data_IF_308008558203
#
_entry.id   IF_308008558203
#
_cell.length_a   1.000
_cell.length_b   1.000
_cell.length_c   1.000
_cell.angle_alpha   90.00
_cell.angle_beta   90.00
_cell.angle_gamma   90.00
#
_symmetry.space_group_name_H-M   'P 1'
#
loop_
_entity.id
_entity.type
_entity.pdbx_description
1 polymer ?
#
# COMPACT_ATOMS: atom_id res chain seq x y z
N UNK A 1 -15.12 -10.05 24.25
CA UNK A 1 -15.47 -9.42 22.87
C UNK A 1 -15.96 -10.62 21.77
N UNK A 2 -15.93 -11.66 21.64
CA UNK A 2 -16.71 -12.91 21.18
C UNK A 2 -18.18 -12.88 21.50
N UNK A 3 -18.65 -12.79 22.50
CA UNK A 3 -19.72 -12.60 22.82
C UNK A 3 -21.07 -12.55 21.97
N UNK A 4 -20.82 -11.37 21.07
CA UNK A 4 -21.68 -11.71 20.37
C UNK A 4 -22.12 -11.87 19.00
N UNK A 5 -21.00 -12.54 18.57
CA UNK A 5 -20.91 -14.02 17.66
C UNK A 5 -21.92 -15.21 17.59
N UNK A 6 -21.65 -15.39 19.14
CA UNK A 6 -22.22 -16.91 20.01
C UNK A 6 -23.88 -16.88 19.98
N UNK A 7 -23.75 -15.13 20.56
CA UNK A 7 -25.31 -14.98 20.70
C UNK A 7 -26.13 -14.51 19.28
N UNK A 8 -25.55 -14.85 18.36
CA UNK A 8 -26.29 -14.45 16.92
C UNK A 8 -26.79 -15.67 16.22
N UNK A 9 -25.64 -16.81 16.70
CA UNK A 9 -25.74 -17.96 15.94
C UNK A 9 -24.88 -17.45 14.45
N UNK A 10 -24.50 -16.96 14.21
CA UNK A 10 -23.58 -16.02 12.78
C UNK A 10 -21.72 -16.77 13.01
N UNK A 11 -21.23 -16.92 12.17
CA UNK A 11 -19.93 -16.99 11.62
C UNK A 11 -19.46 -15.90 12.22
N UNK A 12 -17.89 -15.61 12.43
CA UNK A 12 -16.82 -14.74 12.52
C UNK A 12 -17.09 -13.80 11.26
N UNK A 13 -17.09 -14.95 10.03
CA UNK A 13 -16.68 -14.43 8.89
C UNK A 13 -18.32 -13.40 8.60
N UNK A 14 -19.02 -13.85 8.70
CA UNK A 14 -20.29 -12.94 8.45
C UNK A 14 -20.26 -11.90 8.64
N UNK A 15 -19.85 -12.00 10.26
CA UNK A 15 -20.01 -10.59 10.71
C UNK A 15 -19.15 -9.87 10.48
N UNK A 16 -18.08 -9.97 10.00
CA UNK A 16 -17.05 -9.13 9.91
C UNK A 16 -17.16 -8.80 8.49
N UNK A 17 -17.88 -10.03 7.65
CA UNK A 17 -18.57 -9.03 6.28
C UNK A 17 -19.28 -7.93 6.35
N UNK A 18 -20.27 -8.07 7.19
CA UNK A 18 -21.23 -7.18 7.46
C UNK A 18 -20.81 -5.83 7.82
N UNK A 19 -19.50 -6.18 8.92
CA UNK A 19 -19.32 -4.79 8.97
C UNK A 19 -18.43 -4.14 8.02
N UNK A 20 -17.43 -4.51 7.11
CA UNK A 20 -16.86 -4.60 6.13
C UNK A 20 -18.05 -3.55 5.48
N UNK A 21 -19.22 -4.36 4.76
CA UNK A 21 -20.34 -3.48 3.94
C UNK A 21 -20.51 -2.51 4.49
N UNK A 22 -20.97 -2.31 5.43
CA UNK A 22 -21.48 -1.09 6.66
C UNK A 22 -20.67 -0.16 6.72
N UNK A 23 -18.91 -0.21 6.71
CA UNK A 23 -17.92 0.44 6.28
C UNK A 23 -17.80 1.25 5.11
N UNK A 24 -18.37 0.33 4.45
CA UNK A 24 -18.55 1.02 3.21
C UNK A 24 -19.81 1.60 2.65
N UNK A 25 -20.79 1.23 3.51
CA UNK A 25 -21.98 2.30 3.19
C UNK A 25 -22.00 3.54 3.87
N UNK A 26 -21.05 3.51 5.15
CA UNK A 26 -20.54 4.90 5.57
C UNK A 26 -19.66 5.97 4.88
N UNK A 27 -19.03 5.70 3.76
CA UNK A 27 -18.32 6.09 2.48
C UNK A 27 -18.93 6.63 1.52
N UNK A 28 -20.28 5.96 1.35
CA UNK A 28 -21.22 6.58 0.38
C UNK A 28 -22.20 7.82 0.03
N UNK A 29 -22.44 8.48 1.57
CA UNK A 29 -22.80 9.79 1.61
C UNK A 29 -21.33 10.74 0.85
N UNK A 30 -20.58 10.34 0.85
CA UNK A 30 -19.12 11.27 0.60
C UNK A 30 -18.88 11.97 -1.07
N UNK A 31 -19.76 11.58 -1.83
CA UNK A 31 -20.01 12.28 -3.01
C UNK A 31 -21.91 12.62 -3.43
N UNK A 32 -21.56 14.04 -4.32
CA UNK A 32 -20.83 13.97 -5.43
C UNK A 32 -21.01 16.24 -4.95
N UNK A 33 -21.81 16.52 -3.81
CA UNK A 33 -21.83 17.83 -3.73
C UNK A 33 -20.74 18.22 -2.11
N UNK A 34 -19.52 18.67 -2.49
CA UNK A 34 -19.26 19.83 -1.54
C UNK A 34 -19.13 20.09 -0.17
N UNK A 35 -17.83 19.43 0.27
CA UNK A 35 -17.83 19.36 1.84
C UNK A 35 -16.39 18.58 2.81
N UNK A 36 -15.24 19.15 2.43
CA UNK A 36 -13.69 18.56 3.11
C UNK A 36 -14.42 18.87 4.69
N UNK A 37 -15.85 18.21 5.12
CA UNK A 37 -15.97 18.96 6.46
C UNK A 37 -16.61 18.15 7.89
N UNK A 38 -16.35 18.28 8.80
CA UNK A 38 -16.51 17.81 10.22
C UNK A 38 -17.29 16.40 9.81
N UNK A 39 -18.41 16.59 8.88
CA UNK A 39 -19.31 15.06 8.57
C UNK A 39 -18.63 14.45 8.09
N UNK A 40 -17.64 14.57 6.91
CA UNK A 40 -17.24 14.04 5.89
C UNK A 40 -15.81 12.54 6.53
N UNK A 41 -15.34 13.54 8.02
CA UNK A 41 -14.51 13.29 8.77
C UNK A 41 -14.82 11.90 9.24
N UNK A 42 -16.16 12.30 10.29
CA UNK A 42 -16.88 11.35 10.90
C UNK A 42 -17.09 9.70 10.00
N UNK A 43 -17.94 10.33 8.68
CA UNK A 43 -17.98 8.92 7.97
C UNK A 43 -16.62 8.46 7.57
N UNK A 44 -15.36 8.67 7.39
CA UNK A 44 -14.00 7.92 7.35
C UNK A 44 -13.19 7.43 8.94
N UNK A 45 -13.59 7.91 9.93
CA UNK A 45 -13.30 6.99 10.98
C UNK A 45 -14.62 6.21 11.37
N UNK A 46 -15.94 6.43 11.04
CA UNK A 46 -16.81 5.56 11.45
C UNK A 46 -16.24 3.74 10.60
N UNK A 47 -15.86 4.47 9.14
CA UNK A 47 -15.54 3.00 8.26
C UNK A 47 -13.86 2.31 8.92
N UNK A 48 -13.42 3.49 9.38
CA UNK A 48 -11.92 3.08 9.72
C UNK A 48 -12.18 2.32 11.17
N UNK A 49 -13.17 2.34 11.98
CA UNK A 49 -13.39 1.72 13.31
C UNK A 49 -14.10 0.62 12.80
N UNK A 50 -14.97 0.29 11.95
CA UNK A 50 -15.50 -0.77 11.79
C UNK A 50 -14.72 -1.85 10.63
N UNK A 51 -14.03 -1.66 9.84
CA UNK A 51 -13.01 -2.43 9.21
C UNK A 51 -12.01 -2.73 10.07
N UNK A 52 -11.71 -1.86 11.31
CA UNK A 52 -10.26 -2.63 12.12
C UNK A 52 -11.23 -3.40 13.44
N UNK A 53 -12.79 -3.25 12.92
CA UNK A 53 -12.90 -4.36 14.43
C UNK A 53 -13.46 -5.74 13.49
N UNK A 54 -14.01 -5.60 12.12
CA UNK A 54 -14.07 -6.12 11.41
C UNK A 54 -12.69 -7.62 11.25
N UNK A 55 -11.60 -6.75 11.29
CA UNK A 55 -10.44 -7.29 11.11
C UNK A 55 -10.14 -8.17 12.13
N UNK A 56 -10.04 -7.58 13.63
CA UNK A 56 -9.82 -8.19 14.57
C UNK A 56 -11.28 -9.73 14.98
N UNK A 57 -11.72 -9.70 13.97
CA UNK A 57 -12.91 -10.54 14.01
C UNK A 57 -12.56 -11.64 12.78
N UNK A 58 -11.94 -11.54 11.80
CA UNK A 58 -11.23 -12.40 10.52
C UNK A 58 -10.62 -11.33 9.84
N UNK A 59 -9.42 -12.36 10.48
CA UNK A 59 -7.84 -11.66 9.92
C UNK A 59 -7.66 -12.09 8.02
N UNK A 60 -8.19 -13.08 7.72
CA UNK A 60 -8.34 -13.64 6.76
C UNK A 60 -7.61 -12.41 5.49
N UNK A 61 -7.48 -13.08 4.35
CA UNK A 61 -7.26 -12.38 3.06
C UNK A 61 -8.13 -11.27 2.82
N UNK A 62 -8.42 -10.25 2.54
CA UNK A 62 -9.85 -9.52 1.99
C UNK A 62 -9.64 -9.05 0.43
N UNK A 63 -10.66 -9.08 0.11
CA UNK A 63 -10.94 -9.20 -1.53
C UNK A 63 -10.07 -7.60 -2.08
N UNK A 64 -9.70 -6.75 -1.29
CA UNK A 64 -9.84 -5.70 -1.96
C UNK A 64 -9.01 -4.65 -0.65
N UNK A 65 -7.55 -4.97 -0.34
CA UNK A 65 -7.00 -4.36 1.01
C UNK A 65 -6.22 -3.08 0.98
N UNK A 66 -6.63 -2.34 -0.48
CA UNK A 66 -5.81 -0.69 -0.98
C UNK A 66 -6.93 -0.51 -0.18
N UNK A 67 -8.43 -0.67 -0.87
CA UNK A 67 -9.86 0.24 -0.40
C UNK A 67 -9.84 0.39 0.87
N UNK A 68 -10.14 -0.41 1.67
CA UNK A 68 -9.97 -0.50 3.37
C UNK A 68 -8.89 0.02 3.73
N UNK A 69 -7.08 -0.03 3.32
CA UNK A 69 -6.34 0.60 3.81
C UNK A 69 -6.43 2.02 3.68
N UNK A 70 -6.86 2.67 2.74
CA UNK A 70 -7.25 4.06 2.06
C UNK A 70 -8.03 4.52 3.52
N UNK A 71 -9.26 3.87 3.19
CA UNK A 71 -10.62 4.42 4.85
C UNK A 71 -9.79 4.28 6.09
N UNK A 72 -9.03 3.60 6.30
CA UNK A 72 -8.11 3.29 7.82
C UNK A 72 -7.03 4.58 7.40
N UNK A 73 -6.38 4.85 6.98
CA UNK A 73 -5.39 5.80 6.70
C UNK A 73 -6.18 7.26 6.94
N UNK A 74 -7.94 7.77 6.30
CA UNK A 74 -8.30 8.42 6.61
C UNK A 74 -9.34 9.03 7.47
N UNK A 75 -9.23 7.27 8.13
CA UNK A 75 -9.97 7.02 9.85
C UNK A 75 -9.12 7.90 10.82
N UNK A 76 -7.89 7.99 10.25
CA UNK A 76 -6.08 8.21 11.43
C UNK A 76 -5.89 6.82 11.98
N UNK A 77 -6.51 5.74 11.60
CA UNK A 77 -5.74 4.54 11.64
C UNK A 77 -5.01 3.55 10.80
N UNK A 78 -3.96 4.96 10.47
CA UNK A 78 -2.49 4.52 9.77
C UNK A 78 -1.99 3.25 10.14
N UNK A 79 -1.52 2.80 11.31
CA UNK A 79 -1.10 1.67 11.71
C UNK A 79 -1.87 0.47 11.65
N UNK A 80 -3.08 0.58 11.49
CA UNK A 80 -3.71 -0.70 11.34
C UNK A 80 -3.73 -0.96 9.64
N UNK A 81 -3.56 0.04 8.98
CA UNK A 81 -3.56 0.55 7.41
C UNK A 81 -2.65 -0.12 7.02
N UNK A 82 -1.02 0.36 7.56
CA UNK A 82 -0.30 -0.98 7.05
C UNK A 82 0.13 -2.00 7.25
N UNK A 83 -0.51 -2.14 8.57
CA UNK A 83 -0.20 -3.81 8.94
C UNK A 83 -1.56 -4.62 7.75
N UNK A 84 -2.84 -4.33 7.43
CA UNK A 84 -3.47 -4.75 6.43
C UNK A 84 -3.00 -4.91 5.11
N UNK A 85 -1.79 -4.25 4.91
CA UNK A 85 -1.45 -3.67 3.40
C UNK A 85 -0.18 -4.98 3.70
N UNK A 86 0.69 -4.39 4.72
CA UNK A 86 1.63 -5.73 4.81
C UNK A 86 1.40 -6.98 4.99
N UNK A 87 0.08 -7.58 5.75
CA UNK A 87 -0.36 -8.94 5.11
C UNK A 87 -0.79 -9.11 3.91
N UNK A 88 -1.46 -7.97 3.10
CA UNK A 88 -1.32 -8.70 1.87
C UNK A 88 -0.30 -8.58 0.94
N UNK A 89 0.35 -8.02 1.28
CA UNK A 89 1.95 -7.81 0.13
C UNK A 89 2.45 -9.11 0.82
N UNK A 90 2.72 -9.71 1.57
CA UNK A 90 3.22 -10.98 2.48
C UNK A 90 2.25 -12.47 1.34
N UNK A 91 1.77 -12.34 1.02
CA UNK A 91 0.40 -12.92 0.61
C UNK A 91 0.60 -12.44 -0.88
N UNK A 92 1.16 -11.82 -1.57
CA UNK A 92 0.81 -11.73 -2.98
C UNK A 92 2.00 -10.40 -3.20
N UNK A 93 3.42 -11.03 -3.18
CA UNK A 93 4.56 -9.43 -3.07
C UNK A 93 4.75 -9.04 -4.26
N UNK A 94 4.25 -9.70 -5.47
CA UNK A 94 4.62 -9.16 -7.29
C UNK A 94 3.31 -8.56 -7.49
N UNK A 95 1.84 -7.97 -6.72
CA UNK A 95 0.91 -7.14 -6.36
C UNK A 95 1.28 -5.56 -6.38
N UNK A 96 1.63 -5.01 -7.66
CA UNK A 96 2.27 -4.06 -7.39
C UNK A 96 0.96 -2.97 -7.28
N UNK A 97 -0.22 -3.16 -7.27
CA UNK A 97 -1.19 -2.38 -6.64
C UNK A 97 -1.31 -2.02 -5.14
N UNK A 98 -1.13 -3.25 -4.39
CA UNK A 98 -0.93 -3.73 -2.76
C UNK A 98 0.04 -2.81 -2.46
N UNK A 99 1.43 -3.35 -3.02
CA UNK A 99 2.74 -2.28 -2.77
C UNK A 99 2.70 -1.22 -3.12
N UNK A 100 2.27 -0.32 -3.99
CA UNK A 100 1.90 1.01 -4.27
C UNK A 100 1.06 1.80 -2.97
N UNK A 101 -0.19 0.95 -2.84
CA UNK A 101 -1.09 1.78 -1.56
C UNK A 101 -0.47 0.96 -0.23
N UNK A 102 0.63 0.22 -0.11
CA UNK A 102 1.73 0.51 0.92
C UNK A 102 2.82 1.05 0.74
N UNK A 103 3.16 1.75 -0.07
CA UNK A 103 4.16 2.63 -0.20
C UNK A 103 3.53 4.24 -0.11
N UNK A 104 2.46 4.02 -0.63
CA UNK A 104 1.73 5.63 0.06
C UNK A 104 1.16 5.87 1.60
N UNK A 105 0.78 4.76 2.24
CA UNK A 105 0.55 4.34 3.25
C UNK A 105 1.71 4.55 4.24
N UNK A 106 2.81 4.08 4.20
CA UNK A 106 4.16 4.35 4.56
C UNK A 106 4.31 5.56 4.82
N UNK A 107 4.16 6.75 3.41
CA UNK A 107 4.95 7.73 3.58
C UNK A 107 3.87 8.69 4.02
N UNK A 108 2.71 8.53 4.14
CA UNK A 108 1.65 9.24 4.99
C UNK A 108 1.31 8.94 6.33
N UNK A 109 2.28 7.72 7.15
CA UNK A 109 2.65 7.67 8.31
C UNK A 109 3.56 7.89 8.90
N UNK A 110 4.89 7.93 8.28
CA UNK A 110 6.26 8.01 8.74
C UNK A 110 6.11 9.38 9.44
N UNK A 111 7.18 9.42 11.12
CA UNK A 111 7.84 10.50 11.42
C UNK A 111 9.05 10.29 11.06
N UNK A 112 9.59 11.79 11.42
CA UNK A 112 11.09 12.39 11.00
C UNK A 112 11.81 11.46 11.75
N UNK A 113 11.44 10.37 12.95
CA UNK A 113 12.27 10.35 13.73
C UNK A 113 12.31 7.99 13.83
N UNK A 114 11.52 7.68 12.80
CA UNK A 114 11.32 6.53 12.64
C UNK A 114 11.82 5.57 11.55
N UNK A 115 13.20 5.90 11.60
CA UNK A 115 13.96 5.19 10.63
C UNK A 115 13.74 4.18 9.92
N UNK A 116 13.22 2.94 10.52
CA UNK A 116 13.01 1.36 9.98
C UNK A 116 11.86 1.78 9.44
N UNK A 117 10.95 2.74 9.81
CA UNK A 117 9.34 2.63 8.74
C UNK A 117 9.58 3.16 7.71
N UNK A 118 11.18 4.20 7.43
CA UNK A 118 11.37 5.21 6.40
C UNK A 118 12.33 4.25 5.36
N UNK A 119 12.81 2.90 5.85
CA UNK A 119 13.79 2.39 5.52
C UNK A 119 12.41 1.43 4.29
N UNK A 120 11.54 0.86 5.13
CA UNK A 120 10.52 -0.03 4.79
C UNK A 120 9.72 0.88 3.26
N UNK A 121 9.45 2.67 3.78
CA UNK A 121 8.77 3.27 2.77
C UNK A 121 9.75 3.64 1.41
N UNK A 122 10.98 3.34 1.49
CA UNK A 122 12.35 3.17 0.55
C UNK A 122 12.23 2.12 -0.47
N UNK A 123 12.14 1.24 0.27
CA UNK A 123 12.34 -0.48 0.01
C UNK A 123 10.84 -0.32 -1.18
N UNK A 124 9.74 -0.56 -0.21
CA UNK A 124 8.29 -0.37 -1.02
C UNK A 124 8.36 0.79 -2.18
N UNK A 125 8.36 1.99 -2.52
CA UNK A 125 8.92 2.65 -3.71
C UNK A 125 9.82 2.35 -4.62
N UNK A 126 10.94 1.96 -4.07
CA UNK A 126 12.34 1.11 -5.20
C UNK A 126 11.63 0.34 -5.89
N UNK A 127 10.92 -0.90 -5.12
CA UNK A 127 10.20 -2.33 -6.27
C UNK A 127 9.37 -1.59 -7.35
N UNK A 128 8.59 -0.58 -7.03
CA UNK A 128 7.30 -0.10 -7.71
C UNK A 128 8.29 0.87 -9.04
N UNK A 129 9.69 1.18 -8.79
CA UNK A 129 10.12 2.31 -9.69
C UNK A 129 10.63 1.31 -10.88
N UNK A 130 11.09 0.42 -10.55
CA UNK A 130 11.45 -0.87 -11.96
C UNK A 130 10.43 -1.91 -11.98
N UNK A 131 8.96 -1.96 -11.45
CA UNK A 131 8.03 -3.07 -11.90
C UNK A 131 7.49 -2.17 -13.04
N UNK A 132 7.41 -3.32 -14.19
CA UNK A 132 7.14 -3.33 -15.69
C UNK A 132 5.30 -2.90 -15.88
N UNK A 133 4.82 -3.84 -14.71
CA UNK A 133 3.44 -4.17 -14.80
C UNK A 133 2.41 -2.75 -14.22
N UNK A 134 3.22 -2.19 -12.92
CA UNK A 134 3.34 -0.89 -12.19
C UNK A 134 3.59 -0.07 -13.43
N UNK A 135 4.32 0.49 -14.41
CA UNK A 135 4.21 1.43 -15.06
C UNK A 135 3.08 1.12 -16.00
N UNK A 136 2.73 -0.09 -16.88
CA UNK A 136 1.54 -0.17 -18.00
C UNK A 136 0.09 0.05 -17.21
N UNK A 137 0.41 0.20 -15.75
CA UNK A 137 -1.12 -0.29 -15.76
C UNK A 137 -1.39 1.51 -15.18
N UNK A 138 0.33 2.62 -14.80
CA UNK A 138 -0.52 3.90 -14.18
C UNK A 138 -0.39 4.79 -15.92
N UNK A 139 0.07 4.32 -17.14
CA UNK A 139 0.00 4.57 -18.38
C UNK A 139 -1.68 4.33 -19.04
N UNK A 140 -1.78 2.96 -18.48
CA UNK A 140 -3.50 2.59 -18.91
C UNK A 140 -4.65 3.24 -17.77
N UNK A 141 -4.59 4.17 -16.52
CA UNK A 141 -5.04 4.51 -16.23
C UNK A 141 -4.92 6.55 -16.38
N UNK A 142 -3.97 6.59 -16.78
CA UNK A 142 -3.80 7.72 -17.01
C UNK A 142 -4.75 8.28 -18.68
N UNK A 143 -4.77 7.07 -19.68
CA UNK A 143 -4.79 7.20 -20.86
C UNK A 143 -6.53 6.47 -20.60
N UNK A 144 -7.19 6.40 -19.79
CA UNK A 144 -8.69 6.50 -19.04
C UNK A 144 -8.98 7.45 -18.30
N UNK A 145 -7.87 8.09 -17.86
CA UNK A 145 -8.58 9.21 -17.04
C UNK A 145 -8.85 10.47 -18.30
N UNK A 146 -7.53 10.74 -18.97
CA UNK A 146 -7.49 11.81 -20.03
C UNK A 146 -8.12 11.82 -21.36
N UNK A 147 -8.50 10.26 -21.74
CA UNK A 147 -9.16 9.97 -22.71
C UNK A 147 -8.19 10.53 -23.79
N UNK A 148 -7.18 10.25 -24.05
CA UNK A 148 -5.70 10.50 -24.96
C UNK A 148 -5.01 9.03 -24.22
N UNK A 149 -4.50 8.51 -25.67
CA UNK A 149 -3.15 7.38 -25.66
C UNK A 149 -1.78 7.97 -25.24
N UNK A 150 -1.06 7.35 -23.90
CA UNK A 150 -0.16 7.72 -23.62
C UNK A 150 0.80 6.49 -23.63
N UNK A 151 2.04 7.24 -24.22
CA UNK A 151 3.02 6.20 -24.92
C UNK A 151 4.03 5.96 -23.65
N UNK A 152 3.98 4.47 -23.87
CA UNK A 152 5.19 3.56 -23.06
C UNK A 152 6.88 4.46 -22.94
N UNK A 153 6.92 5.16 -24.11
CA UNK A 153 8.30 6.16 -24.04
C UNK A 153 8.34 7.02 -23.19
N UNK A 154 7.50 7.49 -22.60
CA UNK A 154 7.35 8.25 -21.32
C UNK A 154 7.45 7.78 -20.05
N UNK A 155 7.72 6.21 -19.79
CA UNK A 155 8.17 5.93 -18.85
C UNK A 155 9.44 6.41 -18.10
N UNK A 156 10.83 6.55 -19.01
CA UNK A 156 11.80 7.28 -17.75
C UNK A 156 11.73 8.60 -17.64
N UNK A 157 10.58 8.80 -18.20
CA UNK A 157 10.30 10.64 -17.49
C UNK A 157 9.51 10.46 -16.09
N UNK A 158 8.55 9.92 -16.52
CA UNK A 158 7.23 9.66 -15.13
C UNK A 158 8.27 8.80 -13.74
N UNK A 159 9.08 8.28 -14.31
CA UNK A 159 9.86 7.10 -13.61
C UNK A 159 11.15 7.91 -12.60
N UNK A 160 11.56 9.57 -13.40
CA UNK A 160 12.82 10.20 -13.09
C UNK A 160 12.10 11.80 -12.31
N UNK A 161 10.68 11.93 -12.81
CA UNK A 161 9.32 13.08 -12.06
C UNK A 161 9.43 12.17 -10.49
N UNK A 162 8.77 10.84 -10.43
CA UNK A 162 8.19 10.32 -9.39
C UNK A 162 9.66 9.91 -8.27
N UNK A 163 10.73 9.75 -8.93
CA UNK A 163 12.26 9.86 -7.80
C UNK A 163 12.04 10.93 -7.40
N UNK A 164 12.52 12.06 -7.96
CA UNK A 164 12.51 13.69 -7.46
C UNK A 164 11.85 14.15 -6.20
N UNK A 165 10.26 13.56 -7.05
CA UNK A 165 9.44 13.77 -5.90
C UNK A 165 9.42 13.19 -4.51
N UNK A 166 9.75 11.53 -4.54
CA UNK A 166 10.47 11.21 -3.47
C UNK A 166 11.38 11.50 -2.70
N UNK A 167 12.43 11.58 -3.42
CA UNK A 167 13.51 12.20 -2.67
C UNK A 167 13.03 14.09 -1.76
N UNK A 168 12.54 15.00 -2.94
CA UNK A 168 11.77 15.75 -1.82
C UNK A 168 11.33 15.62 -0.70
N UNK A 169 10.30 14.83 -0.12
CA UNK A 169 9.86 14.33 0.55
C UNK A 169 10.83 13.59 1.78
N UNK A 170 11.81 12.81 1.26
CA UNK A 170 12.41 12.28 2.51
C UNK A 170 12.70 13.20 3.56
N UNK A 171 12.88 12.53 4.59
CA UNK A 171 14.02 13.47 5.19
C UNK A 171 15.32 13.62 5.58
N UNK A 172 15.95 14.20 5.78
CA UNK A 172 17.47 14.28 5.75
C UNK A 172 17.80 13.59 6.80
N UNK A 173 17.44 13.75 7.89
CA UNK A 173 17.82 12.67 8.98
C UNK A 173 16.64 11.77 9.30
N UNK A 174 16.77 11.13 9.37
CA UNK A 174 15.49 9.86 9.55
C UNK A 174 16.09 8.54 10.84
N UNK A 175 17.40 9.32 11.88
CA UNK A 175 17.73 8.19 11.92
C UNK A 175 18.29 6.43 11.51
N UNK A 176 18.43 6.86 10.63
CA UNK A 176 18.97 5.73 9.69
C UNK A 176 20.31 5.89 9.40
N UNK A 177 21.33 4.15 9.54
CA UNK A 177 22.27 4.34 9.03
C UNK A 177 23.08 5.17 7.93
N UNK A 178 22.08 4.90 6.82
CA UNK A 178 22.51 5.76 5.20
C UNK A 178 21.52 6.59 5.13
N UNK A 179 21.85 7.90 4.56
CA UNK A 179 20.94 9.04 4.11
C UNK A 179 19.85 8.60 3.23
N UNK A 180 18.52 8.82 3.45
CA UNK A 180 17.62 8.21 2.82
C UNK A 180 17.40 7.90 1.18
N UNK A 181 17.50 9.24 0.46
CA UNK A 181 18.06 9.66 -1.02
C UNK A 181 19.19 8.46 -1.44
N UNK A 182 20.12 8.24 -0.92
CA UNK A 182 21.25 7.33 -1.50
C UNK A 182 20.75 5.69 -1.22
N UNK A 183 19.84 5.89 -0.04
CA UNK A 183 19.06 4.30 0.31
C UNK A 183 18.10 4.08 -0.73
N UNK A 184 17.68 5.56 -1.43
CA UNK A 184 16.31 5.30 -2.35
C UNK A 184 16.67 4.66 -4.06
N UNK A 185 18.39 5.18 -3.96
CA UNK A 185 19.09 4.89 -5.51
C UNK A 185 19.67 3.34 -5.11
N UNK A 186 19.85 3.19 -3.90
CA UNK A 186 20.94 1.83 -4.11
C UNK A 186 19.74 0.43 -4.29
N UNK A 187 18.43 1.21 -3.72
CA UNK A 187 17.18 -0.01 -3.67
C UNK A 187 16.99 -0.44 -4.81
N UNK A 188 16.60 0.92 -5.62
CA UNK A 188 16.40 0.78 -7.24
C UNK A 188 17.18 0.23 -8.21
N UNK A 189 18.81 0.56 -8.02
CA UNK A 189 19.49 0.43 -8.90
C UNK A 189 19.53 -1.38 -8.53
N UNK A 190 19.51 -2.01 -7.40
CA UNK A 190 19.78 -3.72 -6.89
C UNK A 190 18.05 -3.93 -7.59
N UNK A 191 17.29 -3.19 -7.42
CA UNK A 191 15.90 -3.71 -8.46
C UNK A 191 15.78 -3.97 -9.69
N UNK A 192 16.64 -2.63 -10.30
CA UNK A 192 16.82 -2.82 -11.97
C UNK A 192 18.01 -4.12 -12.42
N UNK A 193 18.86 -4.54 -11.61
CA UNK A 193 19.80 -5.34 -11.74
C UNK A 193 18.90 -6.67 -11.84
N UNK A 194 18.40 -7.03 -10.56
CA UNK A 194 17.58 -8.02 -10.14
C UNK A 194 16.53 -8.23 -11.77
N UNK A 195 15.99 -7.27 -12.06
CA UNK A 195 15.29 -7.82 -13.60
C UNK A 195 16.03 -7.85 -14.50
N UNK A 196 17.21 -7.02 -14.63
CA UNK A 196 18.23 -7.62 -15.72
C UNK A 196 18.10 -8.91 -15.78
N UNK A 197 18.03 -10.11 -14.38
CA UNK A 197 18.19 -11.27 -14.62
C UNK A 197 17.24 -12.15 -14.54
N UNK A 198 15.87 -11.63 -14.79
CA UNK A 198 14.78 -12.46 -14.78
C UNK A 198 14.09 -12.29 -13.55
N UNK A 199 14.59 -11.64 -12.46
CA UNK A 199 13.90 -11.52 -11.09
C UNK A 199 14.30 -12.34 -9.70
N UNK A 200 13.94 -12.01 -8.70
CA UNK A 200 13.73 -12.92 -7.68
C UNK A 200 12.84 -14.25 -7.81
N UNK A 201 13.05 -15.55 -7.18
CA UNK A 201 11.45 -16.43 -7.46
C UNK A 201 10.64 -16.33 -6.26
N UNK A 202 9.02 -16.02 -6.54
CA UNK A 202 8.84 -16.27 -5.08
C UNK A 202 8.76 -17.26 -4.22
N UNK A 203 8.13 -17.75 -3.32
CA UNK A 203 8.61 -18.91 -2.25
C UNK A 203 7.63 -19.72 -2.88
N UNK A 204 6.82 -19.81 -3.39
CA UNK A 204 5.73 -20.63 -4.06
C UNK A 204 6.37 -21.23 -5.39
N UNK A 205 7.20 -21.13 -5.95
CA UNK A 205 7.37 -21.33 -7.38
C UNK A 205 7.04 -21.22 -8.71
N UNK A 206 5.71 -20.58 -8.50
CA UNK A 206 4.40 -20.48 -9.44
C UNK A 206 4.37 -18.87 -9.51
N UNK A 207 4.80 -17.91 -8.47
CA UNK A 207 3.88 -16.49 -9.23
C UNK A 207 5.44 -15.92 -9.69
N UNK A 208 4.50 -14.88 -9.96
CA UNK A 208 5.57 -13.62 -10.87
C UNK A 208 7.19 -13.29 -9.93
N UNK A 209 7.82 -12.99 -10.77
CA UNK A 209 9.52 -13.10 -10.42
C UNK A 209 9.06 -11.76 -9.26
N UNK A 210 9.71 -11.40 -8.58
CA UNK A 210 9.68 -10.04 -7.92
C UNK A 210 11.11 -8.94 -7.89
N UNK A 211 10.74 -8.01 -8.08
CA UNK A 211 11.75 -6.81 -9.08
C UNK A 211 11.96 -5.90 -7.69
N UNK A 212 12.97 -6.10 -6.84
CA UNK A 212 13.10 -5.27 -5.53
C UNK A 212 14.34 -5.33 -5.00
N UNK A 213 14.67 -4.36 -4.30
CA UNK A 213 16.06 -4.03 -3.57
C UNK A 213 16.53 -5.14 -2.80
N UNK A 214 17.73 -5.36 -1.82
CA UNK A 214 17.60 -6.13 -0.45
C UNK A 214 17.14 -5.70 0.28
N UNK A 215 16.20 -4.47 1.14
CA UNK A 215 15.92 -4.57 1.87
C UNK A 215 14.24 -5.04 2.04
N UNK A 216 13.49 -4.59 0.48
CA UNK A 216 12.22 -5.52 0.72
C UNK A 216 12.55 -7.07 0.31
N UNK A 217 13.80 -7.58 -0.05
CA UNK A 217 13.54 -9.26 0.53
C UNK A 217 13.89 -9.77 2.07
N UNK A 218 14.41 -9.12 2.02
CA UNK A 218 14.77 -9.10 4.38
C UNK A 218 13.87 -8.46 4.69
N UNK A 219 12.57 -7.50 4.40
CA UNK A 219 11.51 -7.69 4.54
C UNK A 219 10.69 -8.74 4.63
N UNK A 220 10.35 -9.23 3.39
CA UNK A 220 9.58 -10.23 3.08
C UNK A 220 10.23 -11.98 3.73
N UNK A 221 11.17 -12.26 3.40
CA UNK A 221 12.43 -13.24 3.88
C UNK A 221 12.42 -13.52 5.87
N UNK A 222 11.76 -12.46 6.42
CA UNK A 222 10.85 -12.38 7.51
C UNK A 222 9.95 -12.86 7.76
N UNK A 223 9.70 -14.32 8.03
CA UNK A 223 8.57 -15.09 8.18
C UNK A 223 8.78 -16.16 9.19
#
# INVERSE_FOLDING_TARGET
RWLHATLSGRSAREVALRLRRAALAALTPLAPHGGFGAEGDNGWRRAADLIDAARGIDPGPWTSPSLYAVALVRGGRRKAAVALLDDAVRGDPADHRVTHSLAVALLNSCTHTEGSRWERCVAAWAALLHDAAFWAHVLASASRRYGVTVEPSLVPVLRAGLREVLERHLPDDAGTRVALGPLLQREADAAKLLAAVGGFPTSGGGGPPLFCGPLRIAELGRS
#
